data_IF_083085126164
#
_entry.id   IF_083085126164
#
_cell.length_a   1.000
_cell.length_b   1.000
_cell.length_c   1.000
_cell.angle_alpha   90.00
_cell.angle_beta   90.00
_cell.angle_gamma   90.00
#
_symmetry.space_group_name_H-M   'P 1'
#
loop_
_entity.id
_entity.type
_entity.pdbx_description
1 polymer ?
#
# COMPACT_ATOMS: atom_id res chain seq x y z
N UNK A 1 -3.29 -13.22 4.79
CA UNK A 1 -3.20 -11.74 4.93
C UNK A 1 -4.54 -10.83 3.91
N UNK A 2 -4.18 -11.11 2.92
CA UNK A 2 -5.86 -10.49 1.82
C UNK A 2 -7.27 -11.00 2.33
N UNK A 3 -7.15 -12.11 2.48
CA UNK A 3 -8.51 -12.88 3.35
C UNK A 3 -9.05 -12.38 4.55
N UNK A 4 -7.91 -11.92 5.61
CA UNK A 4 -8.25 -11.70 6.81
C UNK A 4 -9.08 -10.17 6.75
N UNK A 5 -8.65 -9.21 5.63
CA UNK A 5 -9.37 -7.95 6.43
C UNK A 5 -10.46 -8.10 4.68
N UNK A 6 -10.63 -9.35 3.86
CA UNK A 6 -12.21 -9.19 3.48
C UNK A 6 -13.11 -9.92 4.58
N UNK A 7 -12.36 -10.67 5.39
CA UNK A 7 -13.46 -11.59 6.27
C UNK A 7 -14.06 -10.39 7.59
N UNK A 8 -13.02 -9.60 7.82
CA UNK A 8 -13.50 -8.76 8.31
C UNK A 8 -14.49 -7.66 7.96
N UNK A 9 -14.29 -7.22 6.96
CA UNK A 9 -15.13 -5.95 6.08
C UNK A 9 -16.66 -7.00 5.92
N UNK A 10 -16.56 -8.07 5.82
CA UNK A 10 -17.79 -8.94 5.49
C UNK A 10 -18.74 -9.06 6.84
N UNK A 11 -17.90 -9.50 8.38
CA UNK A 11 -18.18 -9.13 9.40
C UNK A 11 -18.79 -7.60 9.76
N UNK A 12 -18.49 -6.46 9.47
CA UNK A 12 -18.88 -5.83 9.40
C UNK A 12 -20.03 -5.32 8.34
N UNK A 13 -19.65 -5.61 7.66
CA UNK A 13 -21.08 -5.30 6.49
C UNK A 13 -22.41 -6.31 7.23
N UNK A 14 -22.36 -7.38 7.86
CA UNK A 14 -23.21 -8.12 8.09
C UNK A 14 -23.91 -7.74 9.60
N UNK A 15 -22.57 -7.02 10.42
CA UNK A 15 -23.17 -6.66 11.40
C UNK A 15 -24.03 -5.50 11.43
N UNK A 16 -23.87 -4.59 10.27
CA UNK A 16 -24.92 -3.43 10.25
C UNK A 16 -25.81 -3.50 9.25
N UNK A 17 -25.57 -4.60 8.13
CA UNK A 17 -26.58 -4.52 7.07
C UNK A 17 -26.50 -3.79 5.74
N UNK A 18 -25.09 -3.52 5.66
CA UNK A 18 -25.21 -2.91 4.36
C UNK A 18 -23.43 -2.93 4.01
N UNK A 19 -22.81 -2.77 2.93
CA UNK A 19 -21.67 -3.27 2.61
C UNK A 19 -20.53 -1.94 2.69
N UNK A 20 -19.89 -2.77 3.77
CA UNK A 20 -18.68 -1.97 4.05
C UNK A 20 -17.19 -1.89 2.97
N UNK A 21 -16.49 -0.67 2.72
CA UNK A 21 -15.24 -0.36 2.45
C UNK A 21 -14.42 -0.61 3.33
N UNK A 22 -13.52 -1.08 3.19
CA UNK A 22 -12.13 -0.23 4.30
C UNK A 22 -11.03 0.31 2.97
N UNK A 23 -10.67 1.38 3.07
CA UNK A 23 -9.55 1.84 2.82
C UNK A 23 -8.24 2.71 3.83
N UNK A 24 -6.60 2.13 3.40
CA UNK A 24 -5.92 3.02 4.77
C UNK A 24 -6.11 4.60 4.60
N UNK A 25 -5.07 4.82 5.35
CA UNK A 25 -5.38 6.41 6.06
C UNK A 25 -5.13 7.46 4.52
N UNK A 26 -4.31 6.92 3.37
CA UNK A 26 -4.11 7.78 2.13
C UNK A 26 -5.39 7.28 1.72
N UNK A 27 -6.28 7.03 1.53
CA UNK A 27 -8.04 6.73 1.04
C UNK A 27 -7.42 5.97 -0.47
N UNK A 28 -6.53 4.78 0.34
CA UNK A 28 -6.30 3.44 -0.64
C UNK A 28 -7.14 2.14 -0.67
N UNK A 29 -7.85 1.84 -1.57
CA UNK A 29 -8.47 0.57 -0.69
C UNK A 29 -7.89 -0.53 -0.64
N UNK A 30 -8.37 -0.95 0.36
CA UNK A 30 -8.10 -2.70 0.45
C UNK A 30 -9.01 -3.60 0.83
N UNK A 31 -10.36 -3.32 1.13
CA UNK A 31 -11.51 -4.39 0.91
C UNK A 31 -12.33 -3.95 0.69
N UNK A 32 -13.24 -4.30 0.16
CA UNK A 32 -14.97 -4.30 0.06
C UNK A 32 -15.99 -5.58 0.31
N UNK A 33 -17.16 -5.09 1.19
CA UNK A 33 -18.11 -6.35 1.22
C UNK A 33 -18.80 -6.12 -0.39
N UNK A 34 -19.01 -7.58 -0.41
CA UNK A 34 -20.02 -7.30 -1.60
C UNK A 34 -21.13 -6.75 -1.53
N UNK A 35 -21.81 -6.36 -2.74
CA UNK A 35 -23.01 -5.62 -2.87
C UNK A 35 -23.85 -6.79 -3.43
N UNK A 36 -24.77 -7.41 -3.03
CA UNK A 36 -26.50 -8.53 -3.31
C UNK A 36 -27.13 -7.76 -3.73
N UNK A 37 -27.23 -6.65 -4.36
CA UNK A 37 -28.65 -5.86 -4.75
C UNK A 37 -28.56 -5.89 -6.35
N UNK A 38 -29.35 -6.80 -6.75
CA UNK A 38 -30.37 -6.22 -8.34
C UNK A 38 -30.93 -5.06 -8.02
N UNK A 39 -31.01 -3.88 -7.48
CA UNK A 39 -31.37 -2.31 -7.47
C UNK A 39 -29.50 -1.65 -8.45
N UNK A 40 -29.13 -1.53 -9.37
CA UNK A 40 -28.57 -0.50 -10.59
C UNK A 40 -28.87 0.81 -9.46
N UNK A 41 -30.19 1.12 -9.32
CA UNK A 41 -29.94 2.35 -8.34
C UNK A 41 -29.39 2.81 -7.36
N UNK A 42 -28.88 1.63 -6.52
CA UNK A 42 -28.15 1.83 -5.21
C UNK A 42 -26.44 2.13 -5.74
N UNK A 43 -25.60 2.40 -6.83
CA UNK A 43 -24.67 2.51 -7.63
C UNK A 43 -23.89 3.89 -7.09
N UNK A 44 -23.30 3.79 -5.48
CA UNK A 44 -22.81 5.39 -5.32
C UNK A 44 -21.26 5.80 -6.02
N UNK A 45 -21.36 6.71 -6.84
CA UNK A 45 -20.27 7.54 -7.64
C UNK A 45 -18.63 6.91 -7.22
N UNK A 46 -19.00 7.70 -5.52
CA UNK A 46 -17.84 7.74 -5.04
C UNK A 46 -17.12 6.21 -4.43
N UNK A 47 -18.38 5.34 -4.25
CA UNK A 47 -17.66 4.10 -3.92
C UNK A 47 -17.31 3.40 -4.97
N UNK A 48 -18.13 3.41 -6.03
CA UNK A 48 -17.76 2.54 -7.21
C UNK A 48 -16.39 3.19 -8.03
N UNK A 49 -16.10 4.43 -7.62
CA UNK A 49 -14.57 4.88 -8.01
C UNK A 49 -13.76 4.25 -7.28
N UNK A 50 -13.38 4.67 -6.05
CA UNK A 50 -13.20 3.55 -5.14
C UNK A 50 -12.72 2.12 -5.36
N UNK A 51 -13.32 1.52 -5.75
CA UNK A 51 -13.31 0.19 -5.93
C UNK A 51 -12.78 0.11 -7.08
N UNK A 52 -13.09 0.88 -8.51
CA UNK A 52 -12.01 1.03 -9.58
C UNK A 52 -11.03 1.09 -9.93
N UNK A 53 -10.85 2.29 -9.11
CA UNK A 53 -9.48 2.92 -9.26
C UNK A 53 -8.55 2.76 -8.43
N UNK A 54 -8.90 1.93 -7.11
CA UNK A 54 -8.22 1.36 -6.10
C UNK A 54 -8.12 2.99 -5.10
N UNK A 55 -8.72 4.33 -5.13
CA UNK A 55 -8.46 4.86 -3.98
C UNK A 55 -9.32 6.55 -4.77
N UNK A 56 -9.40 6.97 -4.30
CA UNK A 56 -10.49 8.54 -3.83
C UNK A 56 -9.58 9.49 -4.34
N UNK A 57 -10.68 10.58 -5.00
CA UNK A 57 -9.85 11.64 -5.27
C UNK A 57 -9.40 12.48 -4.55
N UNK A 58 -8.50 13.59 -4.83
CA UNK A 58 -7.98 14.13 -3.67
C UNK A 58 -9.53 15.43 -3.29
N UNK A 59 -10.32 15.82 -3.88
CA UNK A 59 -11.44 16.50 -3.77
C UNK A 59 -12.47 15.77 -2.68
N UNK A 60 -12.39 14.06 -2.82
CA UNK A 60 -13.43 13.72 -1.90
C UNK A 60 -12.87 13.43 -0.68
N UNK A 61 -10.94 13.21 -1.10
CA UNK A 61 -10.68 13.22 0.07
C UNK A 61 -10.25 13.98 1.38
N UNK A 62 -10.55 15.31 0.97
CA UNK A 62 -10.48 16.25 1.68
C UNK A 62 -11.30 17.02 2.43
N UNK A 63 -12.91 16.95 1.57
CA UNK A 63 -13.86 16.90 1.94
C UNK A 63 -14.12 16.03 3.21
N UNK A 64 -13.82 14.60 3.08
CA UNK A 64 -14.15 13.71 4.16
C UNK A 64 -12.91 14.26 5.09
N UNK A 65 -11.93 14.50 5.03
CA UNK A 65 -11.13 15.13 6.08
C UNK A 65 -11.85 16.14 7.17
N UNK A 66 -12.42 17.16 6.40
CA UNK A 66 -12.77 18.20 6.73
C UNK A 66 -13.86 17.63 8.25
N UNK A 67 -14.45 16.62 7.76
CA UNK A 67 -15.29 16.11 9.43
C UNK A 67 -14.46 15.58 10.35
N UNK A 68 -13.26 16.00 10.17
CA UNK A 68 -12.19 15.23 11.55
C UNK A 68 -11.63 13.87 11.74
N UNK A 69 -12.46 13.29 10.67
CA UNK A 69 -12.36 11.67 10.69
C UNK A 69 -11.16 11.17 11.36
N UNK A 70 -9.56 12.05 11.09
CA UNK A 70 -8.58 11.15 11.00
C UNK A 70 -8.35 11.50 12.98
N UNK A 71 -9.21 12.49 13.84
CA UNK A 71 -8.93 12.25 14.57
C UNK A 71 -10.09 11.83 16.15
N UNK A 72 -10.92 11.09 14.52
CA UNK A 72 -12.26 10.62 15.73
C UNK A 72 -12.15 9.51 16.32
N UNK A 73 -12.58 9.16 17.52
CA UNK A 73 -12.22 8.23 18.17
C UNK A 73 -13.47 6.76 18.10
N UNK A 74 -14.74 7.16 17.50
CA UNK A 74 -15.97 6.92 17.07
C UNK A 74 -16.56 7.12 15.99
N UNK A 75 -17.64 6.45 15.72
CA UNK A 75 -18.35 6.53 14.40
C UNK A 75 -18.50 8.24 13.95
N UNK A 76 -18.34 8.24 12.70
CA UNK A 76 -18.29 9.89 12.39
C UNK A 76 -19.30 9.90 10.91
N UNK A 77 -21.02 10.72 11.31
CA UNK A 77 -21.53 10.32 10.54
C UNK A 77 -21.79 11.61 9.47
N UNK A 78 -21.33 11.49 8.38
CA UNK A 78 -21.38 12.49 7.34
C UNK A 78 -22.51 12.80 6.41
N UNK A 79 -23.46 13.44 5.91
CA UNK A 79 -24.59 14.18 5.05
C UNK A 79 -23.86 14.14 3.87
N UNK A 80 -25.01 13.78 2.66
CA UNK A 80 -25.36 14.13 1.64
C UNK A 80 -24.66 15.55 1.29
N UNK A 81 -23.21 15.84 0.29
CA UNK A 81 -23.34 16.86 -0.24
C UNK A 81 -23.10 16.66 -1.94
N UNK A 82 -23.77 16.72 -2.60
CA UNK A 82 -24.12 17.07 -3.88
C UNK A 82 -23.10 17.82 -4.42
N UNK A 83 -22.97 18.83 -3.87
CA UNK A 83 -22.12 20.03 -4.95
C UNK A 83 -20.59 18.97 -4.56
N UNK A 84 -19.75 18.02 -3.59
CA UNK A 84 -18.72 18.07 -3.24
C UNK A 84 -18.84 16.67 -4.21
N UNK A 85 -19.75 16.38 -4.95
CA UNK A 85 -19.45 14.74 -5.69
C UNK A 85 -20.43 13.83 -4.67
N UNK A 86 -20.52 13.96 -3.52
CA UNK A 86 -21.17 13.25 -2.01
C UNK A 86 -22.79 12.72 -2.32
N UNK A 87 -23.28 11.60 -3.07
CA UNK A 87 -24.75 11.67 -3.25
C UNK A 87 -25.13 11.39 -1.91
N UNK A 88 -24.60 10.37 -1.59
CA UNK A 88 -25.18 9.39 -0.95
C UNK A 88 -24.70 10.05 0.95
N UNK A 89 -25.42 9.77 1.90
CA UNK A 89 -24.53 9.86 3.40
C UNK A 89 -23.93 8.78 3.70
N UNK A 90 -23.24 9.03 4.43
CA UNK A 90 -21.79 7.97 5.04
C UNK A 90 -21.75 7.83 6.69
N UNK A 91 -21.13 6.46 6.79
CA UNK A 91 -20.94 6.44 7.90
C UNK A 91 -19.53 5.95 8.05
N UNK A 92 -18.38 6.86 8.66
CA UNK A 92 -16.80 6.68 8.41
C UNK A 92 -16.52 5.87 10.25
N UNK A 93 -16.17 4.76 10.30
CA UNK A 93 -15.93 4.06 11.41
C UNK A 93 -14.43 4.13 11.04
N UNK A 94 -13.59 4.91 12.09
CA UNK A 94 -12.04 5.17 12.20
C UNK A 94 -11.21 3.88 12.75
N UNK A 95 -10.20 3.66 11.96
CA UNK A 95 -9.46 2.08 12.25
C UNK A 95 -8.45 2.49 12.84
N UNK A 96 -7.79 2.47 14.21
CA UNK A 96 -7.09 2.96 14.92
C UNK A 96 -6.51 1.91 15.46
N UNK A 97 -5.13 2.12 15.74
CA UNK A 97 -3.78 1.39 16.77
C UNK A 97 -3.15 1.81 17.71
N UNK A 98 -3.35 1.84 18.83
CA UNK A 98 -2.54 3.26 19.69
C UNK A 98 -2.81 4.64 19.70
N UNK A 99 -3.89 4.86 19.47
CA UNK A 99 -4.28 6.15 18.80
C UNK A 99 -3.97 6.76 17.61
N UNK A 100 -3.44 5.96 16.91
CA UNK A 100 -2.69 6.60 15.53
C UNK A 100 -4.11 5.43 14.24
N UNK A 101 -4.62 6.97 13.40
CA UNK A 101 -5.79 6.28 12.55
C UNK A 101 -4.82 5.68 11.38
N UNK A 102 -5.19 4.76 10.97
CA UNK A 102 -4.71 3.34 10.36
C UNK A 102 -5.33 3.52 8.99
N UNK A 103 -6.76 3.60 8.63
CA UNK A 103 -7.78 3.57 7.88
C UNK A 103 -8.74 3.91 8.31
N UNK A 104 -9.73 3.70 7.20
CA UNK A 104 -11.63 4.24 7.55
C UNK A 104 -12.61 2.93 6.93
N UNK A 105 -13.45 2.53 7.45
CA UNK A 105 -14.35 1.45 6.88
C UNK A 105 -15.66 2.88 6.86
N UNK A 106 -16.24 2.64 5.53
CA UNK A 106 -16.67 3.27 4.77
C UNK A 106 -18.14 2.86 4.72
N UNK A 107 -19.31 3.07 5.34
CA UNK A 107 -20.60 2.49 5.16
C UNK A 107 -21.67 3.31 4.32
N UNK A 108 -22.52 3.54 3.32
CA UNK A 108 -23.72 3.94 3.00
C UNK A 108 -24.80 3.88 4.54
N UNK A 109 -25.17 5.15 4.43
CA UNK A 109 -26.03 5.85 5.79
C UNK A 109 -27.41 6.15 5.43
N UNK A 110 -28.32 5.22 4.33
CA UNK A 110 -29.17 5.40 3.58
C UNK A 110 -30.60 4.57 4.30
N UNK A 111 -30.23 3.92 5.49
CA UNK A 111 -31.40 3.29 6.06
C UNK A 111 -32.11 3.98 6.84
N UNK A 112 -33.53 4.07 6.92
CA UNK A 112 -34.11 4.74 8.10
C UNK A 112 -34.81 4.10 8.79
N UNK A 113 -34.65 3.88 10.12
CA UNK A 113 -33.64 4.22 10.96
C UNK A 113 -32.15 3.73 10.62
N UNK A 114 -31.28 4.32 10.84
CA UNK A 114 -30.07 3.50 10.26
C UNK A 114 -29.44 2.43 11.52
N UNK A 115 -28.09 2.32 11.14
CA UNK A 115 -27.81 1.28 12.73
C UNK A 115 -27.67 2.46 13.83
N UNK A 116 -28.08 1.07 14.91
CA UNK A 116 -27.95 2.34 16.77
C UNK A 116 -26.56 2.10 16.89
N UNK A 117 -26.68 2.49 17.74
CA UNK A 117 -25.27 3.28 18.60
C UNK A 117 -24.80 1.35 18.99
N UNK A 118 -26.02 0.48 19.57
CA UNK A 118 -24.87 -0.77 19.83
C UNK A 118 -24.17 -1.29 18.84
N UNK A 119 -24.58 -1.39 17.71
CA UNK A 119 -24.57 -2.17 16.46
C UNK A 119 -22.81 -1.57 16.01
N UNK A 120 -23.26 -0.03 15.90
CA UNK A 120 -21.96 0.53 15.57
C UNK A 120 -20.40 0.30 16.77
N UNK A 121 -21.34 0.39 18.03
CA UNK A 121 -20.61 0.35 19.22
C UNK A 121 -19.47 -1.56 18.62
N UNK A 122 -20.21 -2.64 18.06
CA UNK A 122 -19.89 -3.85 17.42
C UNK A 122 -19.04 -3.61 16.76
N UNK A 123 -19.46 -3.05 15.66
CA UNK A 123 -18.19 -2.70 15.03
C UNK A 123 -17.20 -1.98 14.90
N UNK A 124 -17.10 -1.02 15.92
CA UNK A 124 -15.87 -0.60 15.76
C UNK A 124 -14.76 -1.55 16.62
N UNK A 125 -15.80 -2.62 17.42
CA UNK A 125 -14.51 -3.91 18.16
C UNK A 125 -13.96 -4.64 16.78
N UNK A 126 -14.59 -4.71 15.60
CA UNK A 126 -14.15 -5.20 14.48
C UNK A 126 -12.91 -4.20 14.25
N UNK A 127 -13.30 -2.82 13.92
CA UNK A 127 -12.20 -2.08 13.00
C UNK A 127 -10.96 -1.70 14.29
N UNK A 128 -11.05 -2.75 15.51
CA UNK A 128 -10.13 -2.31 16.34
C UNK A 128 -9.03 -3.58 15.74
N UNK A 129 -9.61 -5.12 15.49
CA UNK A 129 -8.95 -5.96 15.31
C UNK A 129 -8.16 -5.71 13.84
N UNK A 130 -8.42 -4.85 12.42
CA UNK A 130 -8.53 -4.52 11.54
C UNK A 130 -7.39 -3.34 11.89
N UNK A 131 -7.41 -2.62 12.72
CA UNK A 131 -6.30 -1.58 13.12
C UNK A 131 -4.83 -2.45 13.81
N UNK A 132 -5.33 -3.89 14.70
CA UNK A 132 -3.99 -4.40 14.83
C UNK A 132 -3.30 -5.05 13.92
N UNK A 133 -3.80 -5.76 12.55
CA UNK A 133 -3.84 -5.85 11.37
C UNK A 133 -2.86 -4.83 10.34
N UNK A 134 -3.32 -3.74 10.57
CA UNK A 134 -2.51 -2.83 9.86
C UNK A 134 -1.34 -2.65 10.26
N UNK A 135 -1.25 -2.28 12.07
CA UNK A 135 0.02 -2.07 12.63
C UNK A 135 0.68 -3.27 12.47
N UNK A 136 0.58 -4.52 12.35
CA UNK A 136 1.46 -4.99 12.18
C UNK A 136 1.77 -5.11 10.59
N UNK A 137 1.51 -4.93 9.74
CA UNK A 137 1.95 -4.83 8.37
C UNK A 137 2.81 -3.64 8.10
N UNK A 138 2.21 -2.44 9.01
CA UNK A 138 3.29 -1.59 8.65
C UNK A 138 4.74 -1.68 9.28
N UNK A 139 4.50 -2.54 10.48
CA UNK A 139 5.58 -3.08 11.17
C UNK A 139 6.78 -4.21 10.54
N UNK A 140 5.95 -4.93 9.99
CA UNK A 140 6.65 -5.75 8.99
C UNK A 140 7.16 -5.19 7.53
N UNK A 141 6.86 -4.07 7.09
CA UNK A 141 7.22 -3.20 5.46
C UNK A 141 8.08 -2.03 6.40
N UNK A 142 8.29 -1.69 7.87
CA UNK A 142 9.92 -0.98 8.01
C UNK A 142 10.79 -1.92 8.12
N UNK A 143 10.06 -3.24 9.04
CA UNK A 143 11.57 -4.13 9.01
C UNK A 143 11.79 -4.69 7.57
N UNK A 144 11.42 -4.89 6.96
CA UNK A 144 11.64 -5.34 5.55
C UNK A 144 12.42 -3.89 4.51
N UNK A 145 11.93 -2.98 5.00
CA UNK A 145 12.34 -1.72 4.18
C UNK A 145 14.12 -1.48 4.48
N UNK A 146 13.91 -1.36 6.07
CA UNK A 146 15.43 -1.80 6.86
C UNK A 146 16.77 -2.64 6.50
N UNK A 147 16.32 -3.79 6.19
CA UNK A 147 16.91 -4.86 5.56
C UNK A 147 17.39 -4.77 4.11
N UNK A 148 16.20 -4.42 3.16
CA UNK A 148 16.69 -4.30 1.90
C UNK A 148 17.52 -3.21 1.77
N UNK A 149 17.56 -1.92 2.91
CA UNK A 149 18.41 -0.87 2.58
C UNK A 149 19.98 -1.79 3.29
N UNK A 150 19.96 -2.29 3.91
CA UNK A 150 20.68 -2.80 3.60
C UNK A 150 21.77 -3.69 3.15
N UNK A 151 21.31 -4.29 2.46
CA UNK A 151 21.58 -4.88 1.16
C UNK A 151 22.09 -4.66 -0.03
N UNK A 152 21.57 -3.35 0.16
CA UNK A 152 21.68 -2.16 -1.12
C UNK A 152 22.79 -1.86 -1.05
N UNK A 153 23.31 -0.91 0.62
CA UNK A 153 24.33 0.28 1.16
C UNK A 153 25.69 -0.80 1.43
N UNK A 154 25.74 -2.49 1.51
CA UNK A 154 26.46 -3.10 2.09
C UNK A 154 27.61 -3.25 0.83
N UNK A 155 28.90 -2.78 1.28
CA UNK A 155 30.20 -3.20 0.37
C UNK A 155 30.03 -4.67 -0.50
N UNK A 156 30.10 -5.29 -1.12
CA UNK A 156 30.43 -6.63 -1.99
C UNK A 156 31.60 -7.21 -0.74
N UNK A 157 30.70 -8.44 -0.88
CA UNK A 157 31.52 -9.58 -0.25
C UNK A 157 30.59 -9.98 1.44
N UNK A 158 31.41 -10.15 2.91
CA UNK A 158 30.17 -11.02 3.72
C UNK A 158 28.94 -10.46 4.29
N UNK A 159 29.54 -9.11 4.14
CA UNK A 159 28.61 -8.00 4.88
C UNK A 159 27.13 -7.65 3.73
N UNK A 160 27.02 -8.24 2.98
CA UNK A 160 25.94 -7.97 1.50
C UNK A 160 25.58 -9.14 1.80
N UNK A 161 26.23 -10.21 1.73
CA UNK A 161 25.63 -11.77 1.97
C UNK A 161 25.07 -12.06 3.08
N UNK A 162 25.67 -11.14 4.27
CA UNK A 162 24.90 -11.66 5.62
C UNK A 162 23.55 -10.69 5.88
N UNK A 163 23.54 -9.63 4.92
CA UNK A 163 22.05 -8.50 4.94
C UNK A 163 21.45 -9.29 4.19
N UNK A 164 21.66 -9.94 2.92
CA UNK A 164 20.99 -10.89 2.20
C UNK A 164 20.50 -12.02 2.74
N UNK A 165 21.23 -12.76 3.56
CA UNK A 165 19.90 -13.84 4.30
C UNK A 165 19.34 -13.35 5.32
N UNK A 166 19.81 -11.52 5.86
CA UNK A 166 18.85 -11.27 7.33
C UNK A 166 17.66 -11.01 6.39
N UNK A 167 17.32 -10.10 4.93
CA UNK A 167 16.59 -10.05 4.27
C UNK A 167 15.66 -11.08 3.95
N UNK A 168 16.30 -11.87 3.53
CA UNK A 168 15.38 -13.79 3.03
C UNK A 168 14.76 -13.92 4.26
N UNK A 169 15.13 -13.97 5.20
CA UNK A 169 14.64 -14.48 6.57
C UNK A 169 13.49 -13.72 7.27
N UNK A 170 13.43 -12.64 6.44
CA UNK A 170 12.40 -11.53 6.50
C UNK A 170 11.24 -11.38 6.32
N UNK A 171 11.97 -11.97 5.36
CA UNK A 171 10.71 -12.24 3.83
C UNK A 171 9.85 -13.23 4.16
N UNK A 172 10.54 -14.39 4.41
CA UNK A 172 10.29 -15.87 4.87
C UNK A 172 9.53 -16.55 3.34
N UNK A 173 8.88 -16.86 3.24
CA UNK A 173 8.17 -17.54 2.03
C UNK A 173 8.16 -16.80 0.48
N UNK A 174 8.26 -15.39 0.91
CA UNK A 174 8.29 -14.51 -0.10
C UNK A 174 9.54 -14.32 -0.78
N UNK A 175 10.38 -14.95 -0.23
CA UNK A 175 12.10 -15.05 -0.35
C UNK A 175 12.31 -16.04 -1.60
N UNK A 176 11.04 -16.57 -1.80
CA UNK A 176 11.09 -17.92 -3.10
C UNK A 176 10.87 -17.18 -4.28
N UNK A 177 12.03 -17.78 -5.08
CA UNK A 177 11.97 -17.42 -6.34
C UNK A 177 12.48 -16.08 -7.08
N UNK A 178 12.53 -15.55 -8.67
CA UNK A 178 12.95 -14.31 -8.74
C UNK A 178 13.05 -13.34 -8.09
N UNK A 179 13.70 -12.13 -7.78
CA UNK A 179 13.24 -10.71 -7.68
C UNK A 179 13.73 -9.96 -8.44
N UNK A 180 13.26 -8.59 -8.59
CA UNK A 180 14.24 -7.22 -9.21
C UNK A 180 14.17 -6.65 -8.42
N UNK A 181 15.04 -5.48 -8.51
CA UNK A 181 15.29 -4.11 -7.69
C UNK A 181 14.91 -3.07 -8.66
N UNK A 182 14.02 -2.47 -8.65
CA UNK A 182 13.47 -0.96 -9.34
C UNK A 182 14.14 0.29 -8.79
N UNK A 183 14.58 0.76 -9.60
CA UNK A 183 15.29 2.19 -8.18
C UNK A 183 14.76 3.34 -9.41
N UNK A 184 14.03 4.37 -8.56
CA UNK A 184 13.17 5.40 -8.90
C UNK A 184 13.91 6.60 -8.62
N UNK A 185 14.81 7.25 -9.51
CA UNK A 185 15.76 8.45 -9.37
C UNK A 185 15.14 9.80 -9.86
N UNK A 186 14.93 11.04 -9.24
CA UNK A 186 15.09 11.60 -7.75
C UNK A 186 13.84 11.36 -7.35
N UNK A 187 13.56 10.34 -6.26
CA UNK A 187 12.27 10.18 -5.45
C UNK A 187 12.12 11.49 -4.65
N UNK A 188 10.64 12.43 -4.99
CA UNK A 188 10.40 13.41 -4.04
C UNK A 188 9.74 13.31 -3.44
N UNK A 189 8.56 12.04 -3.73
CA UNK A 189 7.34 11.78 -2.98
C UNK A 189 7.39 11.70 -1.34
N UNK A 190 6.06 10.98 -0.88
CA UNK A 190 6.38 10.26 0.26
C UNK A 190 6.31 8.89 -0.29
N UNK A 191 7.31 7.82 0.09
CA UNK A 191 7.16 6.89 0.52
C UNK A 191 5.51 6.10 0.14
N UNK A 192 5.39 5.37 -1.03
CA UNK A 192 4.09 4.66 -1.13
C UNK A 192 4.25 3.34 -0.27
N UNK A 193 2.77 3.11 0.52
CA UNK A 193 2.62 1.81 1.11
C UNK A 193 2.86 0.53 0.13
N UNK A 194 3.53 -0.32 0.33
CA UNK A 194 4.01 -1.93 -0.22
C UNK A 194 2.75 -2.42 -0.79
N UNK A 195 1.44 -2.46 -0.15
CA UNK A 195 0.40 -2.89 -1.27
C UNK A 195 -0.10 -1.94 -2.32
N UNK A 196 0.29 -0.96 -2.29
CA UNK A 196 0.05 -0.09 -3.30
C UNK A 196 0.44 0.21 -4.72
N UNK A 197 2.10 -1.06 -4.61
CA UNK A 197 2.40 -1.38 -6.15
C UNK A 197 2.78 -2.73 -6.27
N UNK A 198 2.21 -2.88 -7.35
CA UNK A 198 1.87 -4.62 -7.53
C UNK A 198 3.25 -5.26 -7.48
N UNK A 199 3.33 -6.47 -7.21
CA UNK A 199 4.62 -7.49 -6.99
C UNK A 199 5.39 -6.98 -5.72
N UNK A 200 5.43 -5.87 -5.33
CA UNK A 200 6.33 -5.32 -4.20
C UNK A 200 6.34 -6.29 -3.37
N UNK A 201 7.37 -6.84 -2.78
CA UNK A 201 7.90 -7.55 -1.31
C UNK A 201 8.68 -6.46 -0.55
N UNK A 202 9.23 -5.71 -1.01
CA UNK A 202 9.62 -4.88 -0.23
C UNK A 202 10.09 -3.29 -1.05
N UNK A 203 9.95 -2.79 0.27
CA UNK A 203 10.57 -0.90 -0.92
C UNK A 203 11.16 -0.03 0.40
N UNK A 204 12.23 0.61 0.18
CA UNK A 204 13.10 1.32 0.89
C UNK A 204 13.45 2.84 -0.12
N UNK A 205 13.75 4.30 0.82
CA UNK A 205 14.12 5.12 0.30
C UNK A 205 16.04 4.94 0.79
N UNK A 206 16.16 5.78 0.15
CA UNK A 206 18.22 5.70 0.12
C UNK A 206 18.67 7.21 -0.67
N UNK A 207 19.56 7.39 0.19
CA UNK A 207 20.20 9.08 -0.14
C UNK A 207 20.42 8.69 -1.85
N UNK A 208 20.47 9.93 -2.47
CA UNK A 208 20.58 9.96 -3.53
C UNK A 208 21.10 11.73 -3.79
N UNK A 209 22.51 11.55 -4.15
CA UNK A 209 23.30 12.66 -4.25
C UNK A 209 23.12 13.51 -2.95
N UNK A 210 23.64 14.90 -2.71
CA UNK A 210 23.37 15.98 -1.74
C UNK A 210 21.78 16.00 -1.02
N UNK A 211 21.53 16.34 -2.06
CA UNK A 211 19.33 16.41 -1.32
C UNK A 211 18.65 15.87 -2.01
N UNK A 212 18.66 14.23 -2.43
CA UNK A 212 18.07 13.55 -2.93
C UNK A 212 17.84 12.54 -2.36
N UNK A 213 16.84 11.57 -2.98
CA UNK A 213 16.36 10.36 -2.11
C UNK A 213 16.34 9.44 -3.40
N UNK A 214 16.42 8.25 -3.38
CA UNK A 214 16.42 7.00 -3.90
C UNK A 214 14.91 6.19 -3.88
N UNK A 215 14.13 6.32 -4.77
CA UNK A 215 13.14 4.98 -3.69
C UNK A 215 13.64 3.76 -4.73
N UNK A 216 14.03 2.53 -3.82
CA UNK A 216 14.42 1.10 -4.30
C UNK A 216 12.88 0.16 -3.84
N UNK A 217 12.56 -0.54 -4.73
CA UNK A 217 11.55 -1.42 -4.83
C UNK A 217 12.28 -2.77 -4.98
N UNK A 218 11.98 -3.88 -4.08
CA UNK A 218 11.95 -5.16 -4.73
C UNK A 218 10.70 -5.89 -4.99
N UNK A 219 10.48 -6.04 -6.09
CA UNK A 219 9.71 -7.27 -7.09
C UNK A 219 9.80 -8.10 -6.92
N UNK A 220 8.72 -9.54 -6.61
CA UNK A 220 8.52 -10.59 -7.18
C UNK A 220 8.59 -10.74 -8.27
N UNK A 221 8.94 -11.87 -9.28
CA UNK A 221 8.64 -12.39 -10.42
C UNK A 221 8.06 -13.61 -10.43
N UNK A 222 7.34 -14.32 -11.51
CA UNK A 222 6.44 -14.81 -11.35
C UNK A 222 7.33 -16.48 -12.21
N UNK A 223 8.70 -16.07 -13.21
CA UNK A 223 9.49 -16.38 -13.44
C UNK A 223 10.48 -15.42 -14.04
N UNK A 224 11.64 -15.90 -13.87
CA UNK A 224 13.09 -15.13 -14.50
C UNK A 224 12.75 -14.02 -15.59
N UNK A 225 12.16 -14.68 -16.75
CA UNK A 225 12.12 -13.25 -17.54
C UNK A 225 10.45 -12.75 -17.88
N UNK A 226 9.06 -13.29 -16.88
CA UNK A 226 8.07 -12.08 -16.58
C UNK A 226 8.15 -11.44 -15.68
N UNK A 227 8.73 -10.14 -16.62
CA UNK A 227 8.41 -8.80 -15.95
C UNK A 227 7.39 -8.14 -15.49
N UNK A 228 6.22 -8.37 -15.95
CA UNK A 228 5.19 -7.74 -16.17
C UNK A 228 4.44 -7.47 -14.88
N UNK A 229 4.69 -7.75 -13.60
CA UNK A 229 4.90 -6.98 -11.98
C UNK A 229 5.84 -5.77 -12.11
N UNK A 230 6.99 -6.01 -12.45
CA UNK A 230 7.87 -5.06 -12.85
C UNK A 230 7.55 -3.77 -13.60
N UNK A 231 7.10 -4.10 -14.59
CA UNK A 231 6.37 -3.66 -15.17
C UNK A 231 5.31 -2.99 -14.98
N UNK A 232 4.33 -3.33 -14.22
CA UNK A 232 3.35 -3.07 -13.39
C UNK A 232 3.28 -1.66 -12.25
N UNK A 233 4.64 -2.16 -11.86
CA UNK A 233 5.02 -1.63 -10.70
C UNK A 233 5.77 -0.18 -11.00
N UNK A 234 6.46 -0.31 -12.51
CA UNK A 234 7.33 0.98 -12.84
C UNK A 234 6.15 1.86 -13.09
N UNK A 235 4.53 1.36 -14.14
CA UNK A 235 3.95 2.46 -14.41
C UNK A 235 3.14 2.93 -13.11
N UNK A 236 3.03 2.39 -11.78
CA UNK A 236 2.60 2.83 -10.76
C UNK A 236 3.69 4.02 -10.19
N UNK A 237 4.80 3.69 -10.44
CA UNK A 237 5.59 4.99 -9.35
C UNK A 237 5.55 5.83 -10.31
N UNK A 238 5.68 5.51 -11.89
CA UNK A 238 5.79 6.82 -12.66
C UNK A 238 4.49 7.51 -12.53
N UNK A 239 3.33 7.13 -12.50
CA UNK A 239 1.95 7.73 -12.07
C UNK A 239 1.76 8.74 -10.85
N UNK A 240 2.91 7.88 -9.82
CA UNK A 240 3.10 9.36 -8.93
C UNK A 240 4.15 9.87 -9.05
N UNK A 241 5.30 9.60 -10.02
CA UNK A 241 6.30 10.76 -9.83
C UNK A 241 5.91 11.99 -10.55
N UNK A 242 4.78 11.49 -11.56
CA UNK A 242 4.67 12.19 -12.38
C UNK A 242 4.01 13.38 -12.00
N UNK A 243 4.16 13.84 -10.88
CA UNK A 243 3.51 14.72 -10.52
C UNK A 243 4.93 15.63 -10.03
N UNK A 244 5.67 14.85 -10.47
CA UNK A 244 7.09 15.50 -10.44
C UNK A 244 7.62 15.53 -11.29
N UNK A 245 7.05 15.05 -12.03
CA UNK A 245 8.12 15.60 -12.62
C UNK A 245 8.99 14.09 -12.88
N UNK A 246 8.66 13.49 -13.79
CA UNK A 246 8.73 12.58 -13.79
C UNK A 246 9.92 12.02 -13.78
N UNK A 247 10.51 12.07 -13.01
CA UNK A 247 11.33 11.50 -13.34
C UNK A 247 11.58 10.45 -13.74
N UNK A 248 11.40 10.54 -14.25
CA UNK A 248 11.41 8.84 -14.32
C UNK A 248 12.42 8.49 -14.31
N UNK A 249 12.21 8.15 -13.41
CA UNK A 249 12.64 7.62 -13.34
C UNK A 249 13.66 6.37 -13.99
N UNK A 250 13.97 6.02 -14.13
CA UNK A 250 13.94 5.24 -14.50
C UNK A 250 14.77 4.65 -14.40
N UNK A 251 14.42 3.88 -14.09
CA UNK A 251 14.64 3.05 -13.56
C UNK A 251 15.37 2.16 -13.80
N UNK A 252 16.36 2.35 -14.03
CA UNK A 252 17.06 1.56 -14.02
C UNK A 252 16.57 0.09 -13.96
N UNK A 253 16.63 -0.47 -13.76
CA UNK A 253 16.72 -1.18 -13.84
C UNK A 253 17.41 -1.96 -13.35
N UNK A 254 17.77 -2.07 -12.58
CA UNK A 254 18.41 -2.55 -12.14
C UNK A 254 18.60 -4.30 -12.14
N UNK A 255 18.52 -4.48 -12.60
CA UNK A 255 18.30 -5.30 -12.69
C UNK A 255 18.78 -6.48 -12.09
N UNK A 256 18.77 -6.27 -11.05
CA UNK A 256 19.57 -6.89 -10.72
C UNK A 256 18.91 -8.32 -10.56
N UNK A 257 19.21 -8.90 -11.05
CA UNK A 257 19.14 -9.71 -11.00
C UNK A 257 19.40 -10.16 -9.50
N UNK A 258 18.86 -10.65 -9.01
CA UNK A 258 19.59 -11.26 -8.35
C UNK A 258 19.51 -12.53 -8.61
N UNK A 259 20.32 -13.01 -8.90
CA UNK A 259 20.64 -14.47 -9.04
C UNK A 259 20.95 -15.18 -8.03
N UNK A 260 19.95 -16.21 -8.09
CA UNK A 260 21.13 -16.62 -6.90
C UNK A 260 22.21 -17.14 -7.25
N UNK A 261 23.00 -17.13 -6.44
CA UNK A 261 24.67 -17.00 -6.59
C UNK A 261 24.60 -19.19 -6.75
N UNK A 262 25.21 -19.10 -8.59
CA UNK A 262 24.88 -20.40 -8.63
C UNK A 262 26.50 -20.72 -8.20
N UNK A 263 26.61 -22.10 -7.33
CA UNK A 263 27.93 -22.41 -6.88
C UNK A 263 28.77 -23.33 -7.84
N UNK A 264 30.10 -21.77 -9.06
CA UNK A 264 30.81 -21.79 -9.87
C UNK A 264 30.94 -20.63 -10.50
N UNK A 265 30.28 -19.52 -10.71
CA UNK A 265 30.43 -18.94 -11.56
C UNK A 265 30.66 -17.30 -11.13
N UNK A 266 31.50 -17.05 -10.08
CA UNK A 266 31.89 -15.82 -10.01
C UNK A 266 33.05 -15.15 -10.74
N UNK A 267 32.67 -15.01 -11.83
CA UNK A 267 33.84 -13.76 -12.76
C UNK A 267 33.13 -12.30 -13.07
N UNK A 268 32.98 -11.52 -12.28
CA UNK A 268 32.62 -9.98 -12.64
C UNK A 268 33.75 -9.88 -13.48
N UNK A 269 33.56 -9.20 -14.89
CA UNK A 269 34.38 -8.90 -15.46
C UNK A 269 34.97 -6.92 -14.76
N UNK A 270 36.59 -7.18 -14.50
CA UNK A 270 36.63 -5.58 -13.99
C UNK A 270 36.52 -4.78 -14.96
N UNK A 271 35.70 -4.21 -14.42
CA UNK A 271 35.18 -3.17 -15.88
C UNK A 271 35.32 -1.49 -15.65
N UNK A 272 36.20 -0.56 -15.33
CA UNK A 272 36.41 0.48 -15.50
C UNK A 272 35.28 1.19 -14.30
N UNK A 273 36.55 1.79 -13.59
CA UNK A 273 36.29 3.22 -13.27
C UNK A 273 35.44 4.58 -13.65
N UNK A 274 33.89 4.47 -13.56
CA UNK A 274 33.59 5.66 -13.71
C UNK A 274 32.38 5.94 -12.76
N UNK A 275 32.71 6.42 -11.81
CA UNK A 275 31.70 6.60 -10.95
C UNK A 275 30.31 7.61 -11.13
N UNK A 276 29.40 6.87 -11.21
CA UNK A 276 28.24 7.16 -10.95
C UNK A 276 27.38 6.12 -10.54
N UNK A 277 27.05 5.93 -9.27
CA UNK A 277 26.24 5.02 -8.71
C UNK A 277 25.09 5.04 -8.93
N UNK A 278 24.41 4.17 -9.54
CA UNK A 278 22.88 3.55 -9.70
C UNK A 278 22.87 3.02 -8.42
N UNK A 279 21.21 3.17 -7.77
CA UNK A 279 20.96 2.51 -6.50
C UNK A 279 22.14 1.15 -6.33
#
# INVERSE_FOLDING_TARGET
>A
MKGDYQDLVDEISALLGVPATLENRDFGLIAFGAHDSEDDAAMDPVRTRSILTRGSTPAVRAFFEGFGIARATGPVRIHAAPEAGVFRGRICLPVRHRGMVLGYVWLLDDSDPGPDDARLAAAMQVTARIGDLLADEVKAGTDLARELAAVLLSEPGWQREMATATLRTAMGPSADGPHVVLCVTPWRGEDPPVRSVPGTAALCALPYGADARALAVLVRLRAEDALDSALAAVARLSERAXXXXXXXXXXXXXXXXXRRPSPGSARWPAGRRSARTAC
#
